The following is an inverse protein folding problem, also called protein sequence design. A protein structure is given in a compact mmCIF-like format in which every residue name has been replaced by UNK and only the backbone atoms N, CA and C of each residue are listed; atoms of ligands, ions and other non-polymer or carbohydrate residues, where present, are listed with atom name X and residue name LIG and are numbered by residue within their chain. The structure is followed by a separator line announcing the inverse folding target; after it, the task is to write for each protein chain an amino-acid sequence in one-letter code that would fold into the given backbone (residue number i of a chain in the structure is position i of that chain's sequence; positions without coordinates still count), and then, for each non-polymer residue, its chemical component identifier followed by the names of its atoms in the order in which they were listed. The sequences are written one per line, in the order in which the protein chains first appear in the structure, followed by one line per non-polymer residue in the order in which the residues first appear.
data_IF_303328668341
#
_entry.id   IF_303328668341
#
_cell.length_a   1.000
_cell.length_b   1.000
_cell.length_c   1.000
_cell.angle_alpha   90.00
_cell.angle_beta   90.00
_cell.angle_gamma   90.00
#
_symmetry.space_group_name_H-M   'P 1'
#
loop_
_entity.id
_entity.type
_entity.pdbx_description
1 polymer ?
#
# COMPACT_ATOMS: atom_id res chain seq x y z
N UNK A 1 -34.78 -48.44 17.81
CA UNK A 1 -35.43 -47.50 17.14
C UNK A 1 -35.71 -45.95 17.71
N UNK A 2 -34.81 -45.39 19.03
CA UNK A 2 -34.81 -44.18 19.34
C UNK A 2 -33.90 -42.96 19.74
N UNK A 3 -32.55 -42.99 19.09
CA UNK A 3 -32.02 -42.06 19.34
C UNK A 3 -31.34 -41.16 18.20
N UNK A 4 -31.63 -41.37 16.96
CA UNK A 4 -31.70 -40.75 16.02
C UNK A 4 -32.30 -39.39 15.77
N UNK A 5 -33.22 -38.89 17.00
CA UNK A 5 -33.86 -37.24 17.04
C UNK A 5 -33.41 -36.54 17.70
N UNK A 6 -32.31 -37.00 18.34
CA UNK A 6 -31.34 -35.75 19.97
C UNK A 6 -30.11 -35.64 18.62
N UNK A 7 -29.53 -35.98 17.53
CA UNK A 7 -28.39 -35.10 17.38
C UNK A 7 -28.93 -34.11 15.86
N UNK A 8 -29.80 -34.33 15.31
CA UNK A 8 -30.59 -33.43 14.62
C UNK A 8 -30.91 -32.12 15.54
N UNK A 9 -31.62 -32.25 16.35
CA UNK A 9 -32.29 -31.12 16.73
C UNK A 9 -30.86 -29.94 17.44
N UNK A 10 -29.38 -30.37 17.75
CA UNK A 10 -28.69 -29.93 17.98
C UNK A 10 -27.81 -28.93 16.89
N UNK A 11 -28.04 -29.86 15.44
CA UNK A 11 -27.76 -29.22 14.54
C UNK A 11 -28.41 -27.66 13.95
N UNK A 12 -29.71 -28.37 14.12
CA UNK A 12 -30.64 -26.85 13.37
C UNK A 12 -30.79 -25.54 14.77
N UNK A 13 -30.43 -25.78 15.83
CA UNK A 13 -29.93 -24.70 16.60
C UNK A 13 -28.92 -24.27 16.83
N UNK A 14 -27.92 -24.40 15.88
CA UNK A 14 -26.45 -24.13 15.92
C UNK A 14 -26.54 -23.11 14.31
N UNK A 15 -27.39 -23.80 13.44
CA UNK A 15 -27.48 -23.15 12.33
C UNK A 15 -28.08 -21.33 12.56
N UNK A 16 -28.63 -21.35 13.46
CA UNK A 16 -30.50 -20.38 13.50
C UNK A 16 -29.61 -19.31 14.57
N UNK A 17 -28.42 -19.13 14.63
CA UNK A 17 -27.85 -17.93 15.85
C UNK A 17 -26.66 -17.48 15.23
N UNK A 18 -26.28 -17.08 13.72
CA UNK A 18 -25.82 -16.09 12.84
C UNK A 18 -25.80 -15.08 11.71
N UNK A 19 -27.47 -14.51 11.89
CA UNK A 19 -27.99 -13.70 11.36
C UNK A 19 -27.94 -12.48 11.86
N UNK A 20 -26.68 -12.33 12.28
CA UNK A 20 -26.33 -11.07 13.52
C UNK A 20 -25.59 -10.10 12.90
N UNK A 21 -25.33 -10.34 11.47
CA UNK A 21 -24.70 -9.28 11.09
C UNK A 21 -23.76 -9.82 9.43
N UNK A 22 -24.42 -9.71 8.61
CA UNK A 22 -24.29 -10.43 7.29
C UNK A 22 -22.85 -10.77 6.45
N UNK A 23 -22.76 -12.46 6.62
CA UNK A 23 -22.42 -12.69 5.23
C UNK A 23 -23.06 -13.81 5.13
N UNK A 24 -23.94 -13.89 3.78
CA UNK A 24 -24.49 -15.28 3.15
C UNK A 24 -23.53 -16.41 2.42
N UNK A 25 -23.69 -17.37 2.48
CA UNK A 25 -23.38 -18.85 1.70
C UNK A 25 -23.42 -17.90 0.20
N UNK A 26 -22.33 -17.66 0.13
CA UNK A 26 -21.67 -17.43 -0.88
C UNK A 26 -20.21 -18.05 -1.52
N UNK A 27 -20.62 -19.28 -3.17
CA UNK A 27 -19.56 -19.86 -3.39
C UNK A 27 -18.76 -19.24 -4.09
N UNK A 28 -17.24 -19.50 -4.80
CA UNK A 28 -16.07 -19.63 -4.88
C UNK A 28 -15.88 -18.42 -5.55
N UNK A 29 -16.99 -18.18 -6.66
CA UNK A 29 -16.77 -16.85 -7.65
C UNK A 29 -16.71 -15.64 -6.82
N UNK A 30 -17.09 -15.32 -5.64
CA UNK A 30 -17.28 -14.19 -4.95
C UNK A 30 -16.62 -13.48 -4.43
N UNK A 31 -15.87 -14.41 -3.84
CA UNK A 31 -14.36 -13.89 -3.37
C UNK A 31 -13.04 -12.84 -4.05
N UNK A 32 -13.25 -13.59 -5.20
CA UNK A 32 -12.19 -13.01 -6.69
C UNK A 32 -12.85 -11.81 -6.59
N UNK A 33 -14.37 -11.34 -6.38
CA UNK A 33 -15.14 -10.31 -7.00
C UNK A 33 -14.64 -8.84 -5.85
N UNK A 34 -14.74 -9.32 -4.39
CA UNK A 34 -14.85 -8.79 -3.49
C UNK A 34 -13.34 -7.75 -3.12
N UNK A 35 -12.23 -8.60 -3.65
CA UNK A 35 -10.57 -8.01 -4.19
C UNK A 35 -10.97 -6.68 -4.90
N UNK A 36 -10.92 -7.22 -6.13
CA UNK A 36 -11.27 -5.80 -6.99
C UNK A 36 -11.51 -4.96 -6.68
N UNK A 37 -13.26 -4.80 -5.91
CA UNK A 37 -13.91 -4.06 -5.60
C UNK A 37 -13.44 -3.23 -4.58
N UNK A 38 -12.75 -3.77 -3.47
CA UNK A 38 -11.52 -2.94 -2.42
C UNK A 38 -11.03 -2.13 -3.30
N UNK A 39 -10.19 -2.83 -4.09
CA UNK A 39 -9.16 -1.78 -4.82
C UNK A 39 -9.48 -0.36 -5.02
N UNK A 40 -10.81 -0.57 -6.34
CA UNK A 40 -11.27 0.24 -6.97
C UNK A 40 -12.10 0.99 -6.00
N UNK A 41 -12.68 1.18 -5.07
CA UNK A 41 -13.26 1.69 -4.01
C UNK A 41 -12.29 2.75 -3.19
N UNK A 42 -11.21 2.32 -3.32
CA UNK A 42 -10.15 2.62 -2.43
C UNK A 42 -9.47 3.86 -3.79
N UNK A 43 -9.81 3.58 -4.83
CA UNK A 43 -9.30 4.79 -5.89
C UNK A 43 -10.17 5.72 -6.44
N UNK A 44 -11.26 5.35 -5.92
CA UNK A 44 -12.71 5.93 -6.29
C UNK A 44 -13.35 6.89 -5.35
N UNK A 45 -12.51 6.28 -3.88
CA UNK A 45 -12.26 7.25 -2.48
C UNK A 45 -11.67 8.21 -2.38
N UNK A 46 -10.22 7.54 -2.66
CA UNK A 46 -8.64 8.69 -2.58
C UNK A 46 -9.19 10.19 -3.92
N UNK A 47 -9.94 9.84 -4.50
CA UNK A 47 -10.06 11.06 -5.55
C UNK A 47 -11.18 11.83 -4.84
N UNK A 48 -12.09 11.69 -3.99
CA UNK A 48 -12.91 12.51 -3.31
C UNK A 48 -12.85 13.28 -2.30
N UNK A 49 -11.41 12.98 -1.40
CA UNK A 49 -11.56 13.37 -0.09
C UNK A 49 -9.86 13.70 -0.02
N UNK A 50 -8.96 14.46 -0.46
CA UNK A 50 -8.05 14.82 -0.83
C UNK A 50 -7.69 15.80 0.37
N UNK A 51 -8.74 16.38 0.60
CA UNK A 51 -8.66 17.73 1.52
C UNK A 51 -8.55 17.37 3.16
N UNK A 52 -8.28 16.33 3.73
CA UNK A 52 -8.18 15.95 4.97
C UNK A 52 -7.61 14.52 5.24
N UNK A 53 -6.10 14.31 5.96
CA UNK A 53 -5.48 13.57 5.87
C UNK A 53 -5.59 12.53 7.33
N UNK A 54 -6.59 13.35 8.07
CA UNK A 54 -6.86 12.61 9.49
C UNK A 54 -8.41 11.76 8.88
N UNK A 55 -8.88 12.16 8.17
CA UNK A 55 -10.88 11.28 8.10
C UNK A 55 -9.75 9.97 7.25
N UNK A 56 -9.26 10.31 6.64
CA UNK A 56 -8.65 8.92 5.70
C UNK A 56 -7.80 8.05 6.91
N UNK A 57 -7.32 8.57 7.92
CA UNK A 57 -6.47 7.94 9.42
C UNK A 57 -7.68 6.99 9.91
N UNK A 58 -8.68 7.47 10.31
CA UNK A 58 -9.97 7.28 10.72
C UNK A 58 -10.30 5.58 10.14
N UNK A 59 -10.31 6.25 8.93
CA UNK A 59 -11.62 5.06 7.77
C UNK A 59 -10.63 3.71 7.83
N UNK A 60 -9.00 4.38 7.85
CA UNK A 60 -8.36 3.09 7.68
C UNK A 60 -8.35 2.25 8.78
N UNK A 61 -7.87 2.78 10.12
CA UNK A 61 -8.01 2.50 11.58
C UNK A 61 -9.45 1.28 11.54
N UNK A 62 -10.54 1.98 11.11
CA UNK A 62 -11.95 1.58 10.76
C UNK A 62 -11.89 -0.15 10.51
N UNK A 63 -10.91 -0.14 9.49
CA UNK A 63 -10.79 -1.40 8.34
C UNK A 63 -9.29 -2.30 9.15
N UNK A 64 -8.56 -1.83 9.47
CA UNK A 64 -7.58 -2.44 10.46
C UNK A 64 -8.75 -3.69 11.75
N UNK A 65 -9.48 -2.46 12.40
CA UNK A 65 -9.87 -3.29 13.32
C UNK A 65 -10.41 -4.57 12.85
N UNK A 66 -10.98 -4.76 11.89
CA UNK A 66 -11.70 -5.82 11.20
C UNK A 66 -10.96 -7.10 11.30
N UNK A 67 -9.53 -7.18 10.62
CA UNK A 67 -8.37 -8.16 10.92
C UNK A 67 -8.47 -9.25 11.66
N UNK A 68 -8.49 -8.50 13.22
CA UNK A 68 -7.98 -9.24 14.26
C UNK A 68 -9.59 -10.04 14.26
N UNK A 69 -10.71 -9.95 14.38
CA UNK A 69 -11.47 -10.47 14.33
C UNK A 69 -11.73 -11.61 13.44
N UNK A 70 -11.39 -11.34 12.01
CA UNK A 70 -11.59 -12.65 11.13
C UNK A 70 -10.59 -13.51 10.96
N UNK A 71 -8.89 -13.21 11.65
CA UNK A 71 -8.12 -13.92 12.03
C UNK A 71 -8.32 -14.61 13.62
N UNK A 72 -9.37 -14.21 14.26
CA UNK A 72 -9.75 -15.17 15.43
C UNK A 72 -10.73 -15.77 14.86
N UNK A 73 -11.88 -15.50 13.71
CA UNK A 73 -13.05 -16.50 13.68
C UNK A 73 -11.98 -17.70 13.06
N UNK A 74 -11.32 -17.24 11.88
CA UNK A 74 -10.55 -18.62 10.92
C UNK A 74 -9.43 -19.43 12.05
N UNK A 75 -8.99 -19.04 13.32
CA UNK A 75 -8.80 -19.85 14.38
C UNK A 75 -9.12 -20.74 15.01
N UNK A 76 -10.54 -19.52 15.19
CA UNK A 76 -11.48 -21.03 16.48
C UNK A 76 -12.10 -21.69 15.21
N UNK A 77 -12.60 -21.54 13.90
CA UNK A 77 -13.03 -22.49 12.91
C UNK A 77 -11.97 -23.84 12.72
N UNK A 78 -10.59 -22.92 12.70
CA UNK A 78 -9.49 -24.42 12.11
C UNK A 78 -9.39 -25.34 13.53
N UNK A 79 -9.78 -24.59 15.14
CA UNK A 79 -9.77 -25.24 16.26
C UNK A 79 -10.85 -26.44 16.45
N UNK A 80 -12.32 -26.25 15.69
CA UNK A 80 -13.05 -26.74 15.61
C UNK A 80 -13.09 -28.15 14.57
N UNK A 81 -12.36 -27.49 13.58
CA UNK A 81 -12.69 -28.66 12.35
C UNK A 81 -11.38 -30.08 13.16
N UNK A 82 -10.47 -29.70 13.99
CA UNK A 82 -9.48 -29.99 14.27
C UNK A 82 -10.09 -30.97 15.42
N UNK A 83 -11.18 -31.07 16.06
CA UNK A 83 -11.77 -31.32 16.95
C UNK A 83 -12.92 -32.52 16.83
N UNK A 84 -13.04 -32.06 15.61
CA UNK A 84 -14.20 -32.63 14.66
C UNK A 84 -13.46 -34.17 14.21
N UNK A 85 -12.50 -33.49 13.47
CA UNK A 85 -10.98 -35.01 12.79
C UNK A 85 -10.87 -35.82 13.78
N UNK A 86 -10.41 -35.10 15.10
CA UNK A 86 -10.35 -36.02 16.46
C UNK A 86 -11.39 -37.06 16.54
N UNK A 87 -12.80 -36.11 16.77
CA UNK A 87 -14.06 -37.18 17.20
C UNK A 87 -13.85 -38.22 15.82
N UNK A 88 -14.19 -37.78 14.67
CA UNK A 88 -14.32 -39.19 13.57
C UNK A 88 -13.00 -39.79 13.80
N UNK A 89 -11.90 -39.54 13.95
CA UNK A 89 -10.83 -40.62 13.90
C UNK A 89 -10.83 -41.32 14.71
N UNK A 90 -11.42 -40.89 16.57
CA UNK A 90 -11.89 -41.92 17.60
C UNK A 90 -12.92 -42.66 16.55
N UNK A 91 -14.08 -42.68 16.84
CA UNK A 91 -15.14 -43.10 15.98
C UNK A 91 -14.89 -44.28 15.16
N UNK A 92 -13.34 -43.79 14.06
CA UNK A 92 -13.18 -44.63 13.62
C UNK A 92 -12.65 -46.11 13.64
N UNK A 93 -11.56 -45.30 14.57
CA UNK A 93 -10.77 -46.90 15.56
C UNK A 93 -11.57 -47.78 16.47
N UNK A 94 -12.82 -47.07 16.77
CA UNK A 94 -13.38 -47.77 17.67
C UNK A 94 -14.40 -49.10 17.00
N UNK A 95 -15.21 -48.45 15.32
CA UNK A 95 -15.63 -49.30 14.64
C UNK A 95 -14.19 -49.87 14.16
N UNK A 96 -13.16 -50.12 13.72
CA UNK A 96 -12.02 -51.18 13.09
C UNK A 96 -12.54 -51.96 13.70
N UNK A 97 -12.60 -51.49 15.50
CA UNK A 97 -12.09 -52.67 16.67
C UNK A 97 -13.49 -53.57 16.79
N UNK A 98 -14.36 -52.68 16.68
CA UNK A 98 -15.57 -53.60 16.54
C UNK A 98 -15.50 -54.92 15.48
N UNK A 99 -15.10 -54.36 14.22
CA UNK A 99 -15.00 -55.54 13.12
C UNK A 99 -13.75 -56.42 13.53
N UNK A 100 -12.98 -56.16 13.82
CA UNK A 100 -11.75 -57.57 14.68
C UNK A 100 -11.74 -58.41 15.21
N UNK A 101 -12.83 -57.51 16.30
CA UNK A 101 -13.48 -58.71 17.19
C UNK A 101 -14.65 -59.67 16.73
N UNK A 102 -15.71 -58.53 15.76
CA UNK A 102 -16.19 -59.63 15.18
C UNK A 102 -15.90 -60.46 14.42
N UNK A 103 -15.30 -59.98 13.30
CA UNK A 103 -14.30 -61.00 12.80
C UNK A 103 -13.99 -62.72 13.40
N UNK A 104 -13.13 -62.08 14.95
CA UNK A 104 -12.58 -63.61 15.48
C UNK A 104 -13.52 -63.79 16.03
N UNK A 105 -14.72 -63.54 16.30
CA UNK A 105 -15.48 -64.13 16.89
C UNK A 105 -16.60 -65.24 15.79
N UNK A 106 -16.51 -64.48 14.85
CA UNK A 106 -17.06 -65.32 13.89
C UNK A 106 -16.21 -66.47 13.14
N UNK A 107 -15.08 -66.55 13.25
CA UNK A 107 -13.66 -67.38 12.69
C UNK A 107 -14.22 -68.57 13.99
N UNK A 108 -14.20 -67.79 15.43
CA UNK A 108 -14.21 -68.85 16.31
C UNK A 108 -15.36 -70.06 16.45
N UNK A 109 -16.76 -69.56 15.54
CA UNK A 109 -18.10 -69.54 15.52
C UNK A 109 -18.12 -70.39 14.47
N UNK A 110 -17.08 -70.43 13.37
CA UNK A 110 -17.04 -71.42 11.97
C UNK A 110 -16.52 -72.84 12.57
N UNK A 111 -15.48 -72.19 13.26
CA UNK A 111 -14.75 -73.49 13.80
C UNK A 111 -15.83 -74.63 14.33
N UNK A 112 -16.35 -73.97 15.59
CA UNK A 112 -17.22 -75.09 16.17
C UNK A 112 -18.43 -75.57 15.17
N UNK A 113 -19.09 -74.72 14.29
CA UNK A 113 -19.78 -75.07 13.24
C UNK A 113 -19.66 -76.33 12.79
N UNK A 114 -18.15 -75.99 12.12
CA UNK A 114 -17.53 -77.50 11.43
C UNK A 114 -17.63 -78.81 12.15
N UNK A 115 -17.17 -78.59 12.88
CA UNK A 115 -16.56 -80.06 14.34
C UNK A 115 -18.33 -80.49 14.37
N UNK A 116 -19.30 -79.34 14.76
CA UNK A 116 -20.58 -79.95 14.73
C UNK A 116 -21.45 -80.99 13.78
N UNK A 117 -21.12 -79.69 12.51
CA UNK A 117 -21.13 -80.61 11.65
C UNK A 117 -20.63 -82.43 10.97
N UNK A 118 -20.00 -82.20 11.70
CA UNK A 118 -19.09 -83.72 11.47
C UNK A 118 -19.03 -84.39 12.75
N UNK A 119 -19.54 -83.71 13.57
CA UNK A 119 -20.05 -84.76 14.84
C UNK A 119 -21.19 -85.24 14.22
N UNK A 120 -22.40 -84.17 13.51
CA UNK A 120 -23.68 -84.50 13.35
C UNK A 120 -23.86 -85.92 12.15
N UNK A 121 -22.64 -85.97 11.36
CA UNK A 121 -22.55 -86.60 10.19
C UNK A 121 -22.22 -88.47 11.01
N UNK A 122 -21.39 -88.05 11.97
CA UNK A 122 -20.93 -89.27 12.50
C UNK A 122 -21.96 -90.11 12.98
N UNK A 123 -22.89 -89.36 13.41
CA UNK A 123 -24.11 -90.31 14.03
C UNK A 123 -25.18 -91.24 12.93
N UNK A 124 -24.77 -92.08 12.52
CA UNK A 124 -25.72 -93.00 11.50
C UNK A 124 -26.47 -94.18 11.74
N UNK A 125 -26.70 -94.03 13.44
CA UNK A 125 -27.67 -94.39 14.12
C UNK A 125 -28.91 -94.25 14.56
N UNK A 126 -30.25 -94.94 14.39
CA UNK A 126 -31.42 -94.43 14.89
C UNK A 126 -31.53 -93.92 15.52
N UNK A 127 -31.19 -93.41 16.68
CA UNK A 127 -30.89 -92.62 17.95
C UNK A 127 -30.57 -91.19 17.65
N UNK A 128 -31.48 -90.64 18.06
CA UNK A 128 -32.25 -89.35 18.40
C UNK A 128 -31.01 -88.32 18.83
N UNK A 129 -30.13 -87.79 18.11
CA UNK A 129 -28.88 -87.25 18.63
C UNK A 129 -28.60 -86.14 18.43
N UNK A 130 -28.76 -85.23 19.62
CA UNK A 130 -28.64 -83.53 19.41
C UNK A 130 -27.40 -82.97 20.09
N UNK A 131 -26.83 -82.17 18.75
CA UNK A 131 -25.52 -81.79 18.46
C UNK A 131 -25.72 -80.40 19.19
N UNK A 132 -25.05 -79.70 20.09
CA UNK A 132 -24.87 -78.80 20.82
C UNK A 132 -23.53 -77.74 20.60
N UNK A 133 -23.79 -76.82 20.20
CA UNK A 133 -21.97 -75.82 20.06
C UNK A 133 -22.16 -75.20 20.88
N UNK A 134 -21.07 -74.70 21.84
CA UNK A 134 -21.10 -73.84 22.80
C UNK A 134 -19.59 -72.94 22.87
N UNK A 135 -20.34 -71.47 22.64
CA UNK A 135 -19.80 -70.27 22.53
C UNK A 135 -20.54 -69.31 23.21
N UNK A 136 -18.99 -68.71 23.66
CA UNK A 136 -19.21 -67.50 24.95
C UNK A 136 -20.24 -67.95 26.07
N UNK A 137 -19.53 -68.89 26.64
CA UNK A 137 -19.66 -70.40 27.40
C UNK A 137 -21.74 -70.14 27.78
N UNK A 138 -22.01 -70.27 26.60
CA UNK A 138 -23.41 -70.64 25.83
C UNK A 138 -23.49 -71.50 25.33
N UNK A 139 -24.58 -72.84 25.51
CA UNK A 139 -24.61 -73.53 24.66
C UNK A 139 -26.06 -73.55 23.88
N UNK A 140 -25.65 -73.99 22.91
CA UNK A 140 -26.71 -73.16 21.31
C UNK A 140 -26.91 -74.45 20.33
N UNK A 141 -28.05 -74.80 20.38
CA UNK A 141 -28.34 -75.55 18.66
C UNK A 141 -27.96 -74.97 17.57
N UNK A 142 -27.35 -76.03 16.59
CA UNK A 142 -26.77 -75.73 15.08
C UNK A 142 -27.51 -74.35 14.69
N UNK A 143 -28.96 -74.49 14.56
CA UNK A 143 -29.98 -73.45 13.67
C UNK A 143 -29.33 -72.42 14.99
N UNK A 144 -29.71 -71.92 16.14
CA UNK A 144 -29.30 -71.47 16.78
C UNK A 144 -27.86 -70.22 16.43
N UNK A 145 -26.81 -71.18 16.43
CA UNK A 145 -25.79 -70.87 16.08
C UNK A 145 -25.36 -70.34 14.79
N UNK A 146 -25.92 -70.99 13.57
CA UNK A 146 -26.01 -70.25 12.03
C UNK A 146 -26.57 -68.31 12.60
N UNK A 147 -27.87 -68.68 13.05
CA UNK A 147 -28.55 -67.32 13.42
C UNK A 147 -27.45 -66.40 14.22
N UNK A 148 -26.66 -66.76 14.89
CA UNK A 148 -25.65 -66.00 15.60
C UNK A 148 -24.62 -65.46 14.74
N UNK A 149 -23.64 -66.75 14.27
CA UNK A 149 -22.75 -66.45 12.71
C UNK A 149 -23.36 -64.82 12.45
N UNK A 150 -24.88 -65.01 11.72
CA UNK A 150 -24.98 -64.32 10.70
C UNK A 150 -25.53 -62.77 11.21
N UNK A 151 -25.44 -63.05 12.45
CA UNK A 151 -26.04 -61.51 13.73
C UNK A 151 -24.58 -60.74 13.65
N UNK A 152 -23.51 -62.12 13.76
CA UNK A 152 -22.03 -61.37 13.88
C UNK A 152 -21.10 -60.67 12.59
N UNK A 153 -21.66 -61.70 11.41
CA UNK A 153 -21.41 -61.19 10.05
C UNK A 153 -22.03 -59.89 9.99
N UNK A 154 -23.36 -59.58 9.94
CA UNK A 154 -23.91 -58.44 9.91
C UNK A 154 -23.92 -57.36 10.91
N UNK A 155 -23.02 -57.70 11.82
CA UNK A 155 -22.06 -56.10 12.58
C UNK A 155 -21.22 -55.93 12.04
N UNK A 156 -20.55 -56.84 11.69
CA UNK A 156 -19.33 -56.64 11.28
C UNK A 156 -18.90 -55.92 9.92
N UNK A 157 -20.10 -56.28 9.24
CA UNK A 157 -20.42 -55.27 7.62
C UNK A 157 -21.05 -54.49 7.96
N UNK A 158 -21.93 -53.78 9.28
CA UNK A 158 -22.04 -52.62 8.99
C UNK A 158 -21.23 -51.61 10.03
N UNK A 159 -19.93 -52.07 10.45
CA UNK A 159 -19.13 -50.93 10.85
C UNK A 159 -17.88 -51.17 9.80
N UNK A 160 -18.12 -52.29 9.37
CA UNK A 160 -16.98 -52.01 7.64
C UNK A 160 -17.71 -50.66 7.88
N UNK A 161 -18.82 -50.75 6.98
CA UNK A 161 -19.75 -49.45 6.01
C UNK A 161 -19.00 -47.79 6.54
N UNK A 162 -19.36 -48.33 8.64
CA UNK A 162 -19.31 -47.04 8.87
C UNK A 162 -17.98 -46.70 8.94
N UNK A 163 -16.54 -47.64 9.17
CA UNK A 163 -15.29 -47.26 8.79
C UNK A 163 -15.42 -46.63 7.68
N UNK A 164 -15.62 -47.25 6.32
CA UNK A 164 -15.66 -46.34 5.13
C UNK A 164 -15.96 -45.09 5.12
N UNK A 165 -17.18 -44.39 5.82
CA UNK A 165 -18.08 -43.27 5.99
C UNK A 165 -17.39 -42.33 6.70
N UNK A 166 -16.28 -42.89 8.09
CA UNK A 166 -15.74 -42.05 8.52
C UNK A 166 -14.14 -41.54 7.74
N UNK A 167 -13.48 -42.75 6.87
CA UNK A 167 -12.90 -42.44 6.19
C UNK A 167 -13.11 -40.85 5.61
N UNK A 168 -14.38 -40.73 4.37
CA UNK A 168 -14.50 -40.11 3.76
C UNK A 168 -14.48 -39.01 4.30
N UNK A 169 -15.48 -39.08 5.52
CA UNK A 169 -15.49 -37.96 6.49
C UNK A 169 -14.46 -37.23 6.90
N UNK A 170 -13.39 -37.97 7.35
CA UNK A 170 -11.87 -37.61 7.54
C UNK A 170 -11.40 -36.78 6.53
N UNK A 171 -11.44 -37.33 5.07
CA UNK A 171 -11.17 -36.69 3.65
C UNK A 171 -11.87 -35.45 3.52
N UNK A 172 -12.72 -34.94 3.99
CA UNK A 172 -13.44 -33.98 3.45
C UNK A 172 -12.75 -32.90 4.67
N UNK A 173 -13.15 -33.20 6.22
CA UNK A 173 -12.37 -32.39 7.18
C UNK A 173 -10.99 -32.13 6.91
N UNK A 174 -10.13 -33.16 6.68
CA UNK A 174 -9.12 -32.73 6.27
C UNK A 174 -8.63 -31.99 5.26
N UNK A 175 -9.70 -31.53 4.24
CA UNK A 175 -9.12 -30.32 2.85
C UNK A 175 -9.88 -29.10 3.64
N UNK A 176 -11.11 -29.09 4.22
CA UNK A 176 -11.54 -28.16 4.65
C UNK A 176 -10.59 -27.26 5.59
N UNK A 177 -9.61 -28.16 6.77
CA UNK A 177 -8.76 -27.34 7.40
C UNK A 177 -7.51 -27.07 7.00
N UNK A 178 -7.14 -27.49 6.10
CA UNK A 178 -6.25 -27.39 4.95
C UNK A 178 -6.66 -25.73 4.27
N UNK A 179 -7.59 -25.92 3.73
CA UNK A 179 -8.12 -24.23 3.15
C UNK A 179 -8.21 -23.74 3.96
N UNK A 180 -9.04 -24.00 5.72
CA UNK A 180 -9.03 -23.24 6.26
C UNK A 180 -7.53 -22.14 6.66
N UNK A 181 -6.48 -23.12 7.04
CA UNK A 181 -5.24 -22.73 7.39
C UNK A 181 -4.35 -21.59 6.18
N UNK A 182 -5.11 -22.17 4.89
CA UNK A 182 -4.38 -21.50 3.97
C UNK A 182 -5.09 -19.97 4.11
N UNK A 183 -6.06 -20.12 4.04
CA UNK A 183 -6.97 -18.50 4.51
C UNK A 183 -6.40 -17.82 5.67
N UNK A 184 -6.49 -18.64 6.88
CA UNK A 184 -5.65 -17.62 7.73
C UNK A 184 -3.97 -17.14 7.65
N UNK A 185 -3.10 -18.04 6.71
CA UNK A 185 -2.34 -17.49 6.44
C UNK A 185 -2.32 -16.80 5.50
N UNK A 186 -3.02 -16.85 4.55
CA UNK A 186 -3.16 -15.09 3.45
C UNK A 186 -3.84 -14.06 4.65
N UNK A 187 -4.82 -14.10 5.26
CA UNK A 187 -5.24 -13.14 5.98
C UNK A 187 -3.93 -12.77 6.92
N UNK A 188 -3.28 -13.72 7.50
CA UNK A 188 -2.01 -12.80 8.16
C UNK A 188 -1.10 -11.93 7.90
N UNK A 189 -0.42 -12.43 6.66
CA UNK A 189 0.10 -11.87 5.93
C UNK A 189 -0.57 -10.53 5.17
N UNK A 190 -1.98 -10.49 4.82
CA UNK A 190 -2.48 -8.71 4.47
C UNK A 190 -2.16 -8.11 5.56
N UNK A 191 -2.78 -8.98 6.87
CA UNK A 191 -2.27 -7.79 7.89
C UNK A 191 -1.31 -7.29 8.20
N UNK A 192 -0.13 -7.78 8.26
CA UNK A 192 1.12 -7.49 8.13
C UNK A 192 1.10 -6.59 7.29
N UNK A 193 1.25 -6.80 6.13
CA UNK A 193 1.38 -6.04 5.07
C UNK A 193 1.00 -4.27 4.96
N UNK A 194 -0.86 -4.32 5.41
CA UNK A 194 -1.39 -3.77 5.60
C UNK A 194 -1.04 -2.89 6.65
N UNK A 195 -0.29 -3.20 7.85
CA UNK A 195 -0.18 -2.41 8.93
C UNK A 195 1.13 -1.65 8.58
N UNK A 196 1.98 -2.24 7.53
CA UNK A 196 3.41 -1.55 6.96
C UNK A 196 3.20 -0.74 6.73
N UNK A 197 1.68 -0.38 5.64
CA UNK A 197 1.58 0.43 4.58
C UNK A 197 1.08 1.72 5.79
N UNK A 198 0.66 1.17 6.42
CA UNK A 198 -0.30 2.33 7.45
C UNK A 198 0.55 3.30 8.06
N UNK A 199 1.81 2.32 8.68
CA UNK A 199 2.93 2.68 8.94
C UNK A 199 3.91 3.56 8.19
N UNK A 200 3.90 3.90 6.55
CA UNK A 200 3.92 4.31 5.77
C UNK A 200 3.12 5.39 5.80
N UNK A 201 1.84 5.41 5.35
CA UNK A 201 0.72 6.48 5.58
C UNK A 201 1.26 8.04 6.28
N UNK A 202 1.57 6.87 7.65
CA UNK A 202 1.27 7.80 8.96
C UNK A 202 2.67 8.93 8.94
N UNK A 203 3.51 8.24 8.54
CA UNK A 203 5.16 8.91 7.99
C UNK A 203 4.68 9.89 6.94
N UNK A 204 4.23 9.80 5.89
CA UNK A 204 3.33 10.41 4.79
C UNK A 204 3.39 11.99 5.02
N UNK A 205 1.64 11.57 6.09
CA UNK A 205 1.11 12.41 6.50
C UNK A 205 1.43 13.21 7.41
N UNK A 206 2.84 12.99 8.49
CA UNK A 206 3.21 13.72 9.07
C UNK A 206 4.55 14.25 8.51
N UNK A 207 4.99 14.22 6.68
CA UNK A 207 5.90 14.86 5.95
C UNK A 207 5.06 15.71 5.48
N UNK A 208 3.55 15.83 4.68
CA UNK A 208 2.82 16.89 4.78
C UNK A 208 2.45 17.61 5.58
N UNK A 209 1.98 17.34 6.67
CA UNK A 209 2.16 18.53 7.42
C UNK A 209 2.92 19.45 7.95
N UNK A 210 4.59 18.84 8.16
CA UNK A 210 5.28 19.87 8.17
C UNK A 210 5.52 20.24 7.21
N UNK A 211 5.21 20.06 5.53
CA UNK A 211 5.25 20.35 4.87
C UNK A 211 4.46 22.34 4.64
N UNK A 212 3.48 21.91 4.78
CA UNK A 212 2.00 22.48 4.94
C UNK A 212 2.34 23.71 5.85
N UNK A 213 3.06 23.28 7.43
CA UNK A 213 3.85 24.41 8.17
C UNK A 213 4.75 25.33 7.92
N UNK A 214 5.79 24.87 7.14
CA UNK A 214 7.01 25.41 5.93
C UNK A 214 6.02 26.53 5.11
N UNK A 215 5.21 25.92 4.36
CA UNK A 215 4.48 26.72 3.27
C UNK A 215 3.76 27.98 4.13
N UNK A 216 3.10 27.82 5.39
CA UNK A 216 2.44 28.76 5.70
C UNK A 216 3.82 29.70 6.57
N UNK A 217 4.88 29.27 6.47
CA UNK A 217 5.98 30.12 7.31
C UNK A 217 6.79 30.82 6.06
N UNK A 218 6.85 30.63 5.02
CA UNK A 218 7.19 31.08 4.07
C UNK A 218 6.03 32.18 3.30
N UNK A 219 5.17 32.08 3.43
CA UNK A 219 3.96 32.92 3.01
C UNK A 219 3.46 34.06 4.24
N UNK A 220 3.63 33.94 5.33
CA UNK A 220 3.74 34.78 6.19
C UNK A 220 5.30 35.68 6.18
N UNK A 221 5.88 34.81 5.96
CA UNK A 221 7.75 35.21 5.72
C UNK A 221 7.45 36.40 4.32
N UNK A 222 6.53 36.15 3.11
CA UNK A 222 6.88 36.61 1.86
C UNK A 222 5.46 38.19 2.52
N UNK A 223 4.22 37.62 2.59
CA UNK A 223 3.48 39.07 3.64
C UNK A 223 4.17 40.25 4.35
N UNK A 224 5.49 39.44 5.62
CA UNK A 224 6.25 40.55 5.77
C UNK A 224 7.02 41.17 4.78
N UNK A 225 7.59 40.73 4.02
CA UNK A 225 9.13 41.02 3.23
C UNK A 225 8.16 41.76 2.31
N UNK A 226 6.95 41.54 1.87
CA UNK A 226 6.39 42.76 0.64
C UNK A 226 5.42 43.92 1.94
N UNK A 227 4.95 43.39 2.79
CA UNK A 227 4.43 45.13 3.79
C UNK A 227 6.00 45.57 3.86
N UNK A 228 7.05 45.51 4.42
CA UNK A 228 8.07 45.80 4.55
C UNK A 228 8.66 46.85 3.13
N UNK A 229 8.85 45.96 2.68
CA UNK A 229 9.54 46.29 1.01
C UNK A 229 8.18 47.87 0.43
N UNK A 230 6.60 47.64 0.82
CA UNK A 230 5.76 48.79 0.41
C UNK A 230 6.28 49.80 1.51
N UNK A 231 6.84 49.82 2.57
CA UNK A 231 7.19 50.99 3.60
C UNK A 231 8.82 51.67 3.58
N UNK A 232 9.13 50.28 2.59
CA UNK A 232 11.17 50.65 1.70
C UNK A 232 11.42 51.51 0.69
N UNK A 233 10.01 51.14 0.49
CA UNK A 233 9.70 52.18 -1.26
C UNK A 233 9.01 53.63 -1.69
N UNK A 234 8.68 54.02 -0.25
CA UNK A 234 8.73 55.53 0.28
C UNK A 234 9.76 56.05 1.02
N UNK A 235 10.69 55.69 1.09
CA UNK A 235 12.00 55.89 1.71
C UNK A 235 13.20 56.54 0.84
N UNK A 236 13.88 57.49 1.54
CA UNK A 236 14.62 58.71 1.03
C UNK A 236 15.17 58.56 -0.27
N UNK A 237 15.16 57.67 -0.95
CA UNK A 237 15.60 57.67 -2.30
C UNK A 237 14.47 58.61 -2.99
N UNK A 238 13.39 58.44 -2.80
CA UNK A 238 12.06 59.10 -3.54
C UNK A 238 12.43 60.58 -2.92
N UNK A 239 12.77 61.05 -1.90
CA UNK A 239 13.11 62.49 -1.27
C UNK A 239 13.94 62.72 -2.12
N UNK A 240 14.89 62.03 -1.78
CA UNK A 240 16.65 62.80 -2.80
C UNK A 240 16.13 62.90 -4.16
N UNK A 241 15.15 62.35 -5.22
CA UNK A 241 14.71 62.41 -6.31
C UNK A 241 13.82 63.91 -6.29
N UNK A 242 13.38 64.21 -5.25
CA UNK A 242 12.10 64.74 -5.46
C UNK A 242 12.76 65.98 -4.58
N UNK A 243 13.80 66.04 -3.96
CA UNK A 243 14.53 67.45 -3.88
C UNK A 243 15.77 67.54 -5.00
N UNK A 244 15.59 66.39 -5.80
CA UNK A 244 17.12 66.79 -7.20
C UNK A 244 16.08 67.43 -7.83
N UNK A 245 15.07 67.19 -8.15
CA UNK A 245 13.73 67.65 -9.02
C UNK A 245 13.84 69.42 -8.81
N UNK A 246 13.60 69.35 -7.10
CA UNK A 246 13.56 70.78 -6.61
C UNK A 246 14.87 71.66 -6.62
N UNK A 247 15.78 70.88 -6.97
CA UNK A 247 17.17 71.60 -6.67
C UNK A 247 17.00 71.76 -8.18
N UNK A 248 17.15 71.28 -9.55
CA UNK A 248 16.95 71.52 -10.73
C UNK A 248 16.04 72.58 -11.20
N UNK A 249 14.26 72.23 -10.40
CA UNK A 249 14.04 73.38 -11.02
C UNK A 249 14.11 75.01 -10.09
N UNK A 250 15.12 74.62 -8.81
CA UNK A 250 15.46 76.29 -8.65
C UNK A 250 16.85 76.87 -9.45
N UNK A 251 17.89 75.61 -9.75
CA UNK A 251 18.77 75.86 -10.90
C UNK A 251 18.10 76.47 -12.13
N UNK A 252 17.29 76.04 -12.64
CA UNK A 252 16.61 76.25 -13.83
C UNK A 252 15.84 77.73 -13.61
N UNK A 253 15.34 78.23 -12.57
CA UNK A 253 14.87 79.65 -12.05
C UNK A 253 16.23 80.68 -11.92
N UNK A 254 17.49 80.07 -10.94
CA UNK A 254 18.00 81.06 -11.12
C UNK A 254 18.89 81.25 -12.20
N UNK A 255 19.03 80.05 -13.62
CA UNK A 255 19.70 80.53 -14.52
C UNK A 255 18.76 81.44 -15.04
N UNK A 256 17.09 80.96 -15.20
CA UNK A 256 16.46 81.94 -16.05
C UNK A 256 16.52 83.61 -15.06
N UNK A 257 16.83 83.95 -14.06
CA UNK A 257 16.91 85.04 -13.33
C UNK A 257 18.22 85.86 -13.75
N UNK A 258 19.55 85.03 -13.81
CA UNK A 258 20.73 85.19 -14.48
C UNK A 258 21.25 85.12 -15.63
N UNK A 259 20.56 84.12 -16.30
CA UNK A 259 19.84 84.48 -18.10
C UNK A 259 19.37 85.79 -18.67
N UNK A 260 18.48 86.40 -17.60
CA UNK A 260 18.42 87.62 -18.01
C UNK A 260 18.76 88.52 -17.59
N UNK A 261 20.06 89.08 -17.07
CA UNK A 261 20.85 90.06 -17.10
C UNK A 261 22.59 90.09 -17.97
N UNK A 262 22.60 89.12 -18.69
CA UNK A 262 23.77 89.21 -19.41
C UNK A 262 23.84 89.40 -21.25
N UNK A 263 22.22 89.22 -21.43
CA UNK A 263 21.85 89.52 -22.97
C UNK A 263 21.96 90.43 -23.79
N UNK A 264 22.57 92.02 -23.27
CA UNK A 264 22.85 92.87 -24.01
C UNK A 264 23.54 93.71 -23.83
N UNK A 265 25.18 93.36 -23.78
CA UNK A 265 26.17 94.06 -23.83
C UNK A 265 27.45 93.88 -24.97
N UNK A 266 27.35 92.88 -25.44
CA UNK A 266 28.25 92.99 -26.79
C UNK A 266 27.83 92.51 -28.05
N UNK A 267 26.84 91.81 -28.10
CA UNK A 267 26.22 91.68 -29.77
C UNK A 267 26.18 93.30 -30.27
N UNK A 268 25.48 94.10 -29.86
CA UNK A 268 24.89 95.49 -30.18
C UNK A 268 26.08 96.42 -30.57
N UNK A 269 27.32 96.05 -29.38
CA UNK A 269 29.05 96.71 -29.43
C UNK A 269 29.83 95.85 -30.63
N UNK A 270 29.62 94.97 -30.90
CA UNK A 270 30.05 94.33 -32.32
C UNK A 270 29.75 94.52 -33.69
N UNK A 271 28.13 95.12 -33.80
CA UNK A 271 27.62 95.43 -34.87
C UNK A 271 27.63 96.64 -34.94
N UNK A 272 28.30 97.70 -34.27
CA UNK A 272 28.81 98.96 -34.94
C UNK A 272 30.21 98.92 -34.78
N UNK A 273 30.82 97.92 -34.43
CA UNK A 273 32.44 97.91 -34.46
C UNK A 273 32.73 97.02 -36.29
N UNK A 274 31.70 96.27 -36.52
CA UNK A 274 31.38 95.87 -38.15
C UNK A 274 30.77 96.79 -39.20
N UNK A 275 30.22 97.38 -38.70
CA UNK A 275 29.94 98.80 -39.52
C UNK A 275 30.90 99.75 -39.59
N UNK A 276 31.47 99.94 -38.69
CA UNK A 276 33.06 101.19 -38.58
C UNK A 276 34.20 100.21 -40.05
N UNK A 277 33.95 99.36 -39.50
CA UNK A 277 35.01 98.30 -40.18
C UNK A 277 35.12 97.99 -41.73
N UNK A 278 33.89 97.69 -41.98
CA UNK A 278 33.35 97.54 -43.52
C UNK A 278 33.56 98.77 -44.34
N UNK A 279 33.18 100.10 -43.39
CA UNK A 279 33.25 101.82 -43.76
C UNK A 279 34.81 102.14 -44.34
N UNK A 280 35.18 101.61 -43.70
CA UNK A 280 37.15 101.65 -43.48
C UNK A 280 37.87 100.87 -44.28
N UNK A 281 37.35 99.36 -44.96
CA UNK A 281 38.00 98.27 -45.87
C UNK A 281 37.98 98.84 -47.13
N UNK A 282 36.52 99.39 -47.69
CA UNK A 282 36.34 99.96 -49.16
C UNK A 282 37.22 101.04 -49.38
N UNK A 283 37.85 101.53 -48.34
CA UNK A 283 38.87 103.04 -48.86
C UNK A 283 40.71 102.55 -48.94
N UNK A 284 40.95 101.77 -48.36
CA UNK A 284 42.52 101.12 -48.47
C UNK A 284 42.58 99.74 -48.92
N UNK A 285 43.85 100.06 -50.11
CA UNK A 285 44.39 99.16 -50.36
C UNK A 285 44.01 98.05 -51.32
N UNK A 286 44.20 98.25 -52.57
CA UNK A 286 44.87 98.21 -53.45
C UNK A 286 45.96 97.55 -53.46
N UNK A 287 46.91 96.48 -54.07
CA UNK A 287 48.11 96.01 -54.32
C UNK A 287 48.45 94.99 -53.57
N UNK A 288 49.28 94.01 -53.94
CA UNK A 288 49.13 92.55 -53.98
C UNK A 288 50.69 91.77 -54.34
N UNK A 289 50.51 90.27 -53.68
CA UNK A 289 51.55 89.23 -54.19
C UNK A 289 51.36 88.01 -53.33
N UNK A 290 51.88 86.76 -54.16
CA UNK A 290 51.68 85.33 -53.73
C UNK A 290 52.47 84.70 -53.17
N UNK A 291 52.54 83.37 -52.55
CA UNK A 291 52.93 82.17 -52.51
C UNK A 291 52.62 81.28 -51.20
N UNK A 292 51.69 80.18 -51.68
CA UNK A 292 52.33 78.99 -51.71
C UNK A 292 53.00 78.09 -50.31
N UNK A 293 52.78 76.85 -49.58
CA UNK A 293 52.14 75.80 -50.04
C UNK A 293 52.43 74.69 -49.11
N UNK A 294 52.16 73.09 -49.30
CA UNK A 294 52.10 71.84 -49.09
C UNK A 294 52.47 71.88 -47.27
N UNK A 295 52.35 70.42 -46.59
CA UNK A 295 52.21 69.28 -46.67
C UNK A 295 52.92 67.60 -45.89
N UNK A 296 52.25 66.84 -45.81
CA UNK A 296 52.09 65.87 -44.38
C UNK A 296 52.99 64.94 -44.74
N UNK A 297 52.36 63.90 -43.66
CA UNK A 297 52.94 62.34 -43.73
C UNK A 297 54.20 61.93 -43.00
N UNK A 298 54.14 60.69 -41.75
CA UNK A 298 53.82 59.30 -42.22
C UNK A 298 54.38 58.67 -40.92
N UNK A 299 53.56 57.39 -40.55
CA UNK A 299 53.90 56.27 -39.56
C UNK A 299 55.07 55.24 -39.33
N UNK A 300 55.45 54.17 -39.08
CA UNK A 300 55.52 53.17 -38.61
C UNK A 300 56.74 52.89 -37.74
N UNK A 301 56.66 51.43 -36.83
CA UNK A 301 57.05 50.21 -36.91
C UNK A 301 58.34 50.04 -36.19
N UNK A 302 58.84 49.27 -35.23
CA UNK A 302 58.84 47.67 -35.61
C UNK A 302 59.57 47.10 -33.84
N UNK A 303 59.67 45.76 -34.24
CA UNK A 303 59.68 44.71 -33.29
C UNK A 303 61.01 44.48 -32.56
N UNK A 304 61.29 43.42 -31.47
CA UNK A 304 62.75 42.95 -31.57
C UNK A 304 63.05 41.81 -30.46
N UNK A 305 62.97 40.00 -30.67
CA UNK A 305 62.74 39.10 -30.31
C UNK A 305 63.84 38.52 -29.40
N UNK A 306 63.51 37.52 -28.85
CA UNK A 306 64.52 35.99 -28.62
C UNK A 306 65.34 36.42 -26.78
N UNK A 307 65.67 35.38 -26.37
CA UNK A 307 65.28 33.59 -26.19
C UNK A 307 66.05 33.15 -25.07
N UNK A 308 65.38 32.10 -24.87
CA UNK A 308 65.53 30.86 -24.05
C UNK A 308 66.60 30.56 -22.58
N UNK A 309 66.26 29.39 -22.13
CA UNK A 309 67.26 28.69 -21.39
C UNK A 309 67.32 28.79 -19.63
N UNK A 310 67.25 27.70 -18.45
CA UNK A 310 66.96 26.46 -18.90
C UNK A 310 66.81 25.92 -17.59
N UNK A 311 66.19 24.64 -16.71
CA UNK A 311 66.12 24.05 -15.67
C UNK A 311 65.14 24.47 -14.83
N UNK A 312 64.47 23.18 -14.34
CA UNK A 312 63.25 22.72 -13.13
C UNK A 312 64.49 21.88 -12.56
N UNK A 313 64.05 20.91 -11.83
CA UNK A 313 62.85 21.19 -10.88
C UNK A 313 62.66 20.50 -9.73
N UNK A 314 61.82 20.88 -8.82
CA UNK A 314 61.56 20.24 -7.34
C UNK A 314 59.95 20.17 -7.18
N UNK A 315 59.34 19.04 -6.97
CA UNK A 315 58.23 18.70 -6.04
C UNK A 315 58.19 18.85 -4.74
N UNK A 316 57.53 19.27 -3.92
CA UNK A 316 57.12 19.16 -3.00
C UNK A 316 56.05 19.36 -2.16
N UNK A 317 55.03 18.32 -1.90
CA UNK A 317 54.09 18.21 -0.48
C UNK A 317 52.54 19.17 -0.87
#
# INVERSE_FOLDING_TARGET
MASFTKGIVRVAVVGGLVVGAGVLIAGPERVHAIGQQIRATMVNTIDRHIEDPIAMRQQLRALESKYPKRIAEARAMLAELNQQIEQVSRDKAVSERVVALAQTDLDELKDLLARAEDAKAGFTGSGRHVVTVSFDNRKMDLTEAYTQANRIADTAASYAARVAECERELAHLQRDARQTESLLAKLTAEYADFQTQLANLDRQIDTVARKERMVQLMADRQRRIDELSRYKAESLDQFKSTLASRVAQLDARLESLAGREDRVSYEERARIEVDTESSARLRLEQAPRRLQSESPVTETIIDGESSDADAGPVAFR
#
